data_IF_760385027316
#
_entry.id   IF_760385027316
#
_cell.length_a   1.000
_cell.length_b   1.000
_cell.length_c   1.000
_cell.angle_alpha   90.00
_cell.angle_beta   90.00
_cell.angle_gamma   90.00
#
_symmetry.space_group_name_H-M   'P 1'
#
loop_
_entity.id
_entity.type
_entity.pdbx_description
1 polymer ?
#
# COMPACT_ATOMS: atom_id res chain seq x y z
N UNK A 1 11.18 6.13 6.64
CA UNK A 1 10.27 5.71 7.73
C UNK A 1 10.53 3.96 7.88
N UNK A 2 10.64 3.77 9.68
CA UNK A 2 11.30 2.60 9.84
C UNK A 2 10.27 1.44 10.08
N UNK A 3 9.68 1.59 9.66
CA UNK A 3 8.09 0.31 10.45
C UNK A 3 8.42 -1.03 10.52
N UNK A 4 9.55 -1.39 9.60
CA UNK A 4 10.56 -2.64 10.00
C UNK A 4 11.08 -2.57 11.45
N UNK A 5 11.00 -1.56 11.82
CA UNK A 5 11.90 -1.51 13.22
C UNK A 5 11.29 -2.02 14.26
N UNK A 6 9.84 -1.97 14.13
CA UNK A 6 8.84 -2.92 14.98
C UNK A 6 8.29 -4.02 14.36
N UNK A 7 8.12 -3.71 13.03
CA UNK A 7 7.22 -5.01 12.23
C UNK A 7 8.04 -6.01 11.97
N UNK A 8 9.10 -6.30 11.79
CA UNK A 8 9.87 -7.00 11.74
C UNK A 8 9.68 -8.61 12.06
N UNK A 9 9.54 -8.24 13.47
CA UNK A 9 9.28 -9.80 14.37
C UNK A 9 8.09 -10.43 14.11
N UNK A 10 6.69 -9.64 13.59
CA UNK A 10 5.31 -10.09 13.31
C UNK A 10 5.22 -10.41 11.71
N UNK A 11 6.47 -10.30 11.17
CA UNK A 11 6.32 -10.52 9.65
C UNK A 11 6.00 -9.86 9.31
N UNK A 12 5.12 -8.40 9.09
CA UNK A 12 4.28 -7.64 8.58
C UNK A 12 5.34 -6.91 7.70
N UNK A 13 5.25 -6.95 6.46
CA UNK A 13 5.76 -5.93 5.46
C UNK A 13 6.89 -6.50 5.19
N UNK A 14 7.72 -7.53 5.73
CA UNK A 14 8.51 -8.08 5.13
C UNK A 14 8.92 -8.34 4.04
N UNK A 15 7.65 -9.40 3.28
CA UNK A 15 7.44 -9.93 1.67
C UNK A 15 7.48 -8.05 0.98
N UNK A 16 6.76 -7.05 1.51
CA UNK A 16 6.92 -5.84 0.74
C UNK A 16 8.31 -5.09 0.89
N UNK A 17 9.30 -5.13 1.62
CA UNK A 17 10.29 -4.98 1.93
C UNK A 17 11.57 -6.10 1.15
N UNK A 18 11.24 -6.89 0.77
CA UNK A 18 11.77 -8.36 -0.04
C UNK A 18 12.59 -9.18 1.09
N UNK A 19 12.26 -9.27 2.27
CA UNK A 19 13.05 -9.60 3.58
C UNK A 19 12.43 -10.89 4.24
N UNK A 20 12.91 -12.01 3.86
CA UNK A 20 12.22 -13.11 4.18
C UNK A 20 13.30 -13.70 5.49
N UNK A 21 12.68 -13.53 6.57
CA UNK A 21 12.84 -13.86 8.27
C UNK A 21 13.08 -15.36 8.32
N UNK A 22 13.76 -15.99 8.84
CA UNK A 22 13.76 -17.69 9.78
C UNK A 22 12.24 -17.63 10.44
N UNK A 23 11.82 -18.42 10.64
CA UNK A 23 10.59 -19.01 11.38
C UNK A 23 10.97 -18.67 12.81
N UNK A 24 9.76 -17.99 13.41
CA UNK A 24 10.15 -17.48 15.10
C UNK A 24 9.91 -18.77 15.37
N UNK A 25 11.09 -19.35 16.18
CA UNK A 25 11.38 -20.35 17.26
C UNK A 25 10.94 -19.94 18.05
N UNK A 26 10.00 -20.82 19.35
CA UNK A 26 9.88 -20.20 20.47
C UNK A 26 11.23 -19.63 21.57
N UNK A 27 11.96 -19.53 21.12
CA UNK A 27 12.81 -18.94 22.24
C UNK A 27 13.95 -17.70 21.44
N UNK A 28 14.02 -16.80 21.91
CA UNK A 28 15.53 -15.76 21.26
C UNK A 28 16.76 -16.90 21.80
N UNK A 29 17.22 -17.02 21.58
CA UNK A 29 18.25 -17.30 22.52
C UNK A 29 19.47 -16.30 22.33
N UNK A 30 19.59 -15.65 23.99
CA UNK A 30 20.13 -14.51 24.06
C UNK A 30 21.55 -14.24 23.25
N UNK A 31 22.19 -15.69 22.77
CA UNK A 31 23.13 -15.08 21.66
C UNK A 31 23.28 -14.45 20.72
N UNK A 32 21.98 -14.19 20.06
CA UNK A 32 21.68 -13.37 18.56
C UNK A 32 22.26 -11.94 18.97
N UNK A 33 21.97 -11.70 20.59
CA UNK A 33 22.58 -9.89 20.63
C UNK A 33 24.25 -9.69 20.53
N UNK A 34 24.60 -10.79 21.31
CA UNK A 34 26.47 -10.79 21.04
C UNK A 34 26.97 -11.22 19.96
N UNK A 35 26.41 -11.51 18.27
CA UNK A 35 26.63 -12.18 17.59
C UNK A 35 27.83 -10.78 16.49
N UNK A 36 29.10 -11.30 16.44
CA UNK A 36 29.94 -10.74 15.15
C UNK A 36 28.99 -10.04 13.97
N UNK A 37 28.09 -10.89 13.63
CA UNK A 37 27.20 -10.19 12.43
C UNK A 37 26.05 -9.26 12.50
N UNK A 38 25.92 -8.12 12.08
CA UNK A 38 25.04 -6.86 12.56
C UNK A 38 23.70 -7.29 12.15
N UNK A 39 22.69 -7.58 12.49
CA UNK A 39 21.23 -8.51 12.22
C UNK A 39 20.43 -7.08 11.91
N UNK A 40 20.23 -7.40 10.80
CA UNK A 40 18.78 -6.02 10.39
C UNK A 40 17.70 -6.13 11.33
N UNK A 41 17.33 -5.18 11.90
CA UNK A 41 15.96 -5.97 12.96
C UNK A 41 16.46 -6.69 13.77
N UNK A 42 17.93 -7.05 14.31
CA UNK A 42 17.92 -7.93 15.42
C UNK A 42 17.51 -9.31 14.67
N UNK A 43 17.48 -9.40 13.10
CA UNK A 43 16.92 -10.72 12.85
C UNK A 43 17.94 -11.17 11.56
N UNK A 44 18.13 -12.21 11.34
CA UNK A 44 18.74 -12.89 10.49
C UNK A 44 17.55 -12.83 8.90
N UNK A 45 17.47 -12.14 7.82
CA UNK A 45 16.84 -12.54 6.45
C UNK A 45 17.80 -12.73 5.98
N UNK A 46 17.16 -13.66 4.56
CA UNK A 46 17.47 -13.51 3.74
C UNK A 46 16.74 -12.46 2.80
N UNK A 47 17.77 -12.03 1.89
CA UNK A 47 17.42 -11.02 0.79
C UNK A 47 16.70 -11.34 -0.11
N UNK A 48 15.24 -11.08 -0.72
CA UNK A 48 14.48 -11.60 -1.38
C UNK A 48 14.38 -9.94 -2.21
N UNK A 49 13.82 -10.34 -3.70
CA UNK A 49 13.36 -9.27 -4.48
C UNK A 49 12.01 -8.40 -4.21
N UNK A 50 12.25 -7.30 -3.36
CA UNK A 50 11.16 -6.68 -3.00
C UNK A 50 9.68 -6.33 -4.08
N UNK A 51 8.53 -6.56 -3.54
CA UNK A 51 7.21 -6.17 -4.43
C UNK A 51 7.82 -4.90 -5.22
N UNK A 52 6.58 -5.11 -6.16
CA UNK A 52 7.09 -4.36 -6.85
C UNK A 52 6.47 -2.88 -6.75
N UNK A 53 5.74 -2.40 -5.80
CA UNK A 53 5.49 -1.22 -5.55
C UNK A 53 6.57 -0.42 -4.66
N UNK A 54 7.53 -1.74 -4.10
CA UNK A 54 8.50 -1.40 -3.32
C UNK A 54 9.42 -0.48 -4.17
N UNK A 55 9.84 -1.52 -5.52
CA UNK A 55 10.50 -1.44 -6.57
C UNK A 55 10.55 0.11 -6.93
N UNK A 56 9.44 0.19 -7.29
CA UNK A 56 9.19 1.21 -8.08
C UNK A 56 9.35 2.80 -7.04
N UNK A 57 9.08 2.45 -5.53
CA UNK A 57 9.80 3.40 -4.81
C UNK A 57 8.54 3.80 -3.63
N UNK A 58 7.17 3.11 -3.82
CA UNK A 58 6.47 3.33 -2.70
C UNK A 58 7.14 3.06 -1.31
N UNK A 59 6.28 3.00 -0.32
CA UNK A 59 6.62 3.03 0.87
C UNK A 59 5.21 2.42 1.61
N UNK A 60 5.64 2.13 2.82
CA UNK A 60 4.37 1.75 3.53
C UNK A 60 2.77 2.42 3.73
N UNK A 61 3.30 3.70 3.86
CA UNK A 61 2.07 4.51 4.09
C UNK A 61 1.16 5.23 2.46
N UNK A 62 1.77 5.05 1.84
CA UNK A 62 1.27 5.04 0.53
C UNK A 62 0.06 4.33 0.12
N UNK A 63 0.17 2.95 0.61
CA UNK A 63 -1.31 2.04 0.85
C UNK A 63 -2.01 2.19 2.23
N UNK A 64 -0.88 1.97 3.54
CA UNK A 64 -1.47 2.50 4.64
C UNK A 64 -1.95 3.59 5.51
N UNK A 65 -3.16 4.02 5.46
CA UNK A 65 -3.46 4.86 5.96
C UNK A 65 -3.41 4.83 7.90
N UNK A 66 -3.61 6.77 7.90
CA UNK A 66 -3.48 6.90 9.93
C UNK A 66 -4.27 6.03 10.78
N UNK A 67 -5.55 5.65 10.35
CA UNK A 67 -6.03 4.67 10.73
C UNK A 67 -5.93 2.80 11.00
N UNK A 68 -5.13 2.48 9.62
CA UNK A 68 -4.30 1.11 9.56
C UNK A 68 -3.04 1.30 10.53
N UNK A 69 -2.82 2.54 10.86
CA UNK A 69 -1.57 2.06 11.81
C UNK A 69 -1.75 2.19 13.78
N UNK A 70 -2.83 2.67 13.60
CA UNK A 70 -3.74 2.89 15.12
C UNK A 70 -4.83 1.95 15.47
N UNK A 71 -5.55 1.24 14.72
CA UNK A 71 -6.20 -0.02 14.62
C UNK A 71 -6.00 -1.16 15.25
N UNK A 72 -6.50 -1.84 16.36
CA UNK A 72 -6.16 -3.06 15.76
C UNK A 72 -7.23 -3.78 14.84
N UNK A 73 -6.54 -4.93 14.33
CA UNK A 73 -7.47 -5.61 13.29
C UNK A 73 -8.13 -5.87 13.76
N UNK A 74 -9.45 -5.79 12.26
CA UNK A 74 -10.91 -6.16 12.74
C UNK A 74 -11.00 -7.72 13.01
N UNK A 75 -9.62 -8.38 12.33
CA UNK A 75 -9.88 -9.83 12.48
C UNK A 75 -8.36 -10.99 12.65
N UNK A 76 -8.33 -11.48 12.55
CA UNK A 76 -6.99 -12.37 13.07
C UNK A 76 -6.38 -12.60 11.77
N UNK A 77 -7.11 -12.66 10.61
CA UNK A 77 -6.43 -12.62 9.77
C UNK A 77 -5.36 -11.62 8.75
N UNK A 78 -4.04 -12.43 8.12
CA UNK A 78 -3.47 -11.48 7.61
C UNK A 78 -3.64 -10.15 7.09
N UNK A 79 -3.26 -9.32 7.07
CA UNK A 79 -3.46 -8.00 6.38
C UNK A 79 -5.03 -7.45 6.48
N UNK A 80 -5.68 -8.05 7.33
CA UNK A 80 -6.87 -7.78 7.74
C UNK A 80 -7.09 -5.87 8.58
N UNK A 81 -5.95 -5.53 8.59
CA UNK A 81 -5.55 -4.02 9.23
C UNK A 81 -5.65 -3.06 7.65
N UNK A 82 -5.28 -3.83 6.94
CA UNK A 82 -5.42 -2.73 5.24
C UNK A 82 -6.41 -2.42 4.69
N UNK A 83 -7.09 -1.19 5.05
CA UNK A 83 -8.33 -0.94 4.44
C UNK A 83 -8.00 -0.24 3.01
N UNK A 84 -7.02 -0.18 2.26
CA UNK A 84 -6.57 -0.18 0.71
C UNK A 84 -6.29 -1.28 0.18
N UNK A 85 -7.49 -1.98 -0.72
CA UNK A 85 -7.28 -2.96 -1.61
C UNK A 85 -6.87 -2.43 -3.11
N UNK A 86 -6.14 -3.53 -3.95
CA UNK A 86 -5.72 -3.37 -4.89
C UNK A 86 -6.44 -2.53 -5.68
N UNK A 87 -7.95 -2.96 -6.06
CA UNK A 87 -9.19 -2.32 -6.34
C UNK A 87 -9.38 -0.97 -6.21
N UNK A 88 -8.78 -0.65 -4.89
CA UNK A 88 -9.26 1.14 -4.84
C UNK A 88 -8.40 1.67 -5.85
N UNK A 89 -6.79 1.32 -6.01
CA UNK A 89 -6.27 1.85 -7.50
C UNK A 89 -6.50 1.57 -8.52
N UNK A 90 -6.44 0.19 -8.65
CA UNK A 90 -6.20 -0.40 -9.64
C UNK A 90 -7.57 -0.42 -10.49
N UNK A 91 -8.72 -0.75 -9.79
CA UNK A 91 -10.06 -0.55 -10.43
C UNK A 91 -10.00 -2.64 -10.31
N UNK A 92 -11.40 -2.60 -10.84
CA UNK A 92 -11.38 -3.94 -11.43
C UNK A 92 -11.48 -3.62 -13.14
N UNK A 93 -11.53 -4.75 -13.92
CA UNK A 93 -12.05 -5.29 -15.33
C UNK A 93 -13.21 -4.54 -15.76
N UNK A 94 -14.33 -4.53 -14.62
CA UNK A 94 -15.52 -3.35 -15.34
C UNK A 94 -15.42 -2.51 -14.93
N UNK A 95 -14.76 -1.67 -13.68
CA UNK A 95 -14.98 -0.59 -12.76
C UNK A 95 -13.48 0.27 -12.52
N UNK A 96 -13.23 1.18 -13.20
CA UNK A 96 -12.45 2.07 -12.39
C UNK A 96 -12.69 2.94 -11.26
N UNK A 97 -11.47 3.33 -10.84
CA UNK A 97 -11.36 3.52 -9.28
C UNK A 97 -12.26 4.40 -9.22
N UNK A 98 -12.81 5.13 -7.82
CA UNK A 98 -13.90 6.05 -7.59
C UNK A 98 -12.93 6.99 -7.13
N UNK A 99 -13.36 8.61 -7.75
CA UNK A 99 -12.87 9.75 -7.51
C UNK A 99 -13.95 10.43 -6.80
N UNK A 100 -13.16 12.26 -6.55
CA UNK A 100 -13.76 13.30 -5.46
C UNK A 100 -12.69 14.25 -6.10
N UNK A 101 -13.96 14.82 -6.40
CA UNK A 101 -13.22 16.28 -7.06
C UNK A 101 -13.04 17.58 -5.61
N UNK A 102 -11.57 17.87 -5.70
CA UNK A 102 -10.69 18.82 -4.89
C UNK A 102 -11.85 20.01 -5.26
N UNK A 103 -12.71 21.07 -4.14
CA UNK A 103 -13.16 21.98 -4.49
C UNK A 103 -12.80 23.18 -3.04
N UNK A 104 -12.29 24.19 -3.59
CA UNK A 104 -11.65 24.88 -2.16
C UNK A 104 -13.36 25.43 -1.58
N UNK A 105 -14.34 25.67 -2.80
CA UNK A 105 -15.96 25.78 -2.29
C UNK A 105 -16.63 24.36 -1.82
N UNK A 106 -16.15 23.57 -1.30
CA UNK A 106 -16.44 22.01 -0.63
C UNK A 106 -16.26 22.45 0.92
N UNK A 107 -16.81 22.05 1.96
CA UNK A 107 -16.07 22.15 3.21
C UNK A 107 -15.96 20.85 3.03
N UNK A 108 -16.20 19.48 2.88
CA UNK A 108 -15.82 18.44 2.73
C UNK A 108 -14.16 18.28 2.39
N UNK A 109 -13.84 19.05 1.48
CA UNK A 109 -12.27 19.03 1.09
C UNK A 109 -11.36 20.09 2.07
N UNK A 110 -11.34 20.85 2.84
CA UNK A 110 -10.82 21.65 3.49
C UNK A 110 -9.97 20.27 4.60
N UNK A 111 -10.65 19.53 5.43
CA UNK A 111 -9.71 18.62 6.00
C UNK A 111 -8.80 18.09 5.02
N UNK A 112 -8.99 17.97 3.80
CA UNK A 112 -7.90 17.45 2.71
C UNK A 112 -6.97 18.23 2.59
N UNK A 113 -7.19 19.56 2.20
CA UNK A 113 -6.02 20.34 1.72
C UNK A 113 -5.11 20.67 3.28
N UNK A 114 -5.87 20.67 4.06
CA UNK A 114 -5.28 21.06 5.60
C UNK A 114 -4.04 20.19 6.41
N UNK A 115 -4.66 18.29 5.26
CA UNK A 115 -3.65 17.54 5.03
C UNK A 115 -2.59 17.39 4.13
N UNK A 116 -2.92 17.85 3.10
CA UNK A 116 -1.90 18.66 1.89
C UNK A 116 -0.86 19.24 2.24
N UNK A 117 -1.28 20.25 2.53
CA UNK A 117 -0.15 21.48 3.52
C UNK A 117 0.87 20.97 4.29
N UNK A 118 0.41 19.75 5.17
CA UNK A 118 1.93 19.12 6.47
C UNK A 118 2.63 18.25 5.37
N UNK A 119 2.10 17.82 3.79
CA UNK A 119 3.10 17.37 3.41
C UNK A 119 3.60 17.45 2.22
N UNK A 120 5.21 18.16 1.99
CA UNK A 120 5.38 19.07 1.18
C UNK A 120 6.02 18.16 0.07
N UNK A 121 5.99 16.99 -0.37
CA UNK A 121 5.99 16.05 -0.99
C UNK A 121 4.39 16.07 -1.84
N UNK A 122 3.74 16.94 -1.33
CA UNK A 122 2.05 16.32 -2.18
C UNK A 122 1.65 18.20 -2.47
N UNK A 123 1.94 19.30 -1.23
CA UNK A 123 1.07 20.29 -1.37
C UNK A 123 1.28 20.97 -2.79
N UNK A 124 2.78 20.78 -3.63
CA UNK A 124 2.81 21.47 -4.97
C UNK A 124 2.10 20.71 -5.98
N UNK A 125 1.86 19.16 -5.89
CA UNK A 125 1.07 18.16 -6.45
C UNK A 125 -0.21 18.37 -6.48
N UNK A 126 -1.19 18.40 -6.02
CA UNK A 126 -2.35 18.24 -5.38
C UNK A 126 -2.89 19.89 -4.85
N UNK A 127 -3.94 20.37 -5.84
CA UNK A 127 -4.91 21.44 -5.62
C UNK A 127 -5.94 21.24 -6.31
N UNK A 128 -6.78 22.73 -5.89
CA UNK A 128 -8.07 22.78 -6.30
C UNK A 128 -8.38 22.83 -7.61
N UNK A 129 -9.69 22.20 -7.85
CA UNK A 129 -9.76 21.44 -9.49
C UNK A 129 -9.32 19.54 -9.69
N UNK A 130 -8.34 19.53 -8.57
CA UNK A 130 -7.65 18.27 -8.94
C UNK A 130 -9.02 16.74 -8.35
N UNK A 131 -9.35 15.77 -9.11
CA UNK A 131 -10.20 14.57 -9.26
C UNK A 131 -8.69 13.58 -8.63
N UNK A 132 -9.38 13.78 -6.75
CA UNK A 132 -8.48 12.44 -6.51
C UNK A 132 -8.93 11.33 -6.00
N UNK A 133 -8.24 10.68 -5.68
CA UNK A 133 -8.94 8.70 -5.91
C UNK A 133 -9.96 8.81 -4.33
N UNK A 134 -11.22 8.10 -4.32
CA UNK A 134 -11.34 7.57 -3.28
C UNK A 134 -11.63 5.85 -2.81
N UNK A 135 -10.83 5.04 -1.92
CA UNK A 135 -10.92 3.51 -1.69
C UNK A 135 -12.44 3.54 -1.34
N UNK A 136 -12.88 2.03 -1.12
CA UNK A 136 -13.85 1.34 -1.02
C UNK A 136 -14.90 1.72 0.55
N UNK A 137 -13.71 1.92 0.92
CA UNK A 137 -14.34 3.00 2.61
C UNK A 137 -14.93 4.27 2.52
N UNK A 138 -14.76 4.95 1.24
CA UNK A 138 -15.18 6.31 1.33
C UNK A 138 -13.73 7.18 1.66
N UNK A 139 -12.74 6.77 2.17
CA UNK A 139 -11.73 7.83 2.37
C UNK A 139 -10.63 8.40 1.31
N UNK A 140 -10.92 9.42 1.00
CA UNK A 140 -9.97 10.45 0.10
C UNK A 140 -8.57 9.31 0.23
N UNK A 141 -7.58 9.62 -0.93
CA UNK A 141 -6.33 9.39 -1.42
C UNK A 141 -5.41 10.29 -1.75
N UNK A 142 -5.50 11.58 -1.02
CA UNK A 142 -5.36 13.11 -1.92
C UNK A 142 -3.92 13.02 -2.35
N UNK A 143 -2.89 11.88 -2.14
CA UNK A 143 -1.53 11.29 -2.93
C UNK A 143 -2.16 11.15 -4.25
N UNK A 144 -3.32 10.59 -4.25
CA UNK A 144 -3.43 10.14 -5.74
C UNK A 144 -4.15 11.09 -6.62
N UNK A 145 -4.36 11.24 -7.78
CA UNK A 145 -5.46 11.69 -8.62
C UNK A 145 -5.06 11.73 -9.94
N UNK A 146 -6.51 11.98 -10.38
CA UNK A 146 -6.38 11.91 -12.07
C UNK A 146 -6.31 13.12 -13.06
N UNK A 147 -4.60 12.86 -13.79
CA UNK A 147 -4.54 13.89 -14.93
C UNK A 147 -5.20 13.09 -16.49
N UNK A 148 -6.32 13.86 -17.01
CA UNK A 148 -6.52 13.34 -18.30
C UNK A 148 -7.13 12.22 -18.47
N UNK A 149 -6.55 11.40 -18.74
CA UNK A 149 -7.17 9.96 -18.62
C UNK A 149 -6.17 9.30 -18.31
N UNK A 150 -5.46 9.56 -17.28
CA UNK A 150 -4.36 8.73 -16.75
C UNK A 150 -4.33 8.96 -14.97
N UNK A 151 -4.36 7.67 -14.18
CA UNK A 151 -4.59 7.94 -12.30
C UNK A 151 -2.60 8.15 -12.11
N UNK A 152 -2.75 9.02 -11.63
CA UNK A 152 -1.09 9.77 -11.05
C UNK A 152 -0.96 9.26 -9.31
N UNK A 153 -0.02 8.29 -8.31
CA UNK A 153 0.00 8.24 -7.37
C UNK A 153 1.44 8.93 -7.25
N UNK A 154 1.43 9.71 -6.02
CA UNK A 154 2.99 10.45 -5.67
C UNK A 154 2.91 9.94 -4.16
N UNK A 155 4.19 9.17 -4.07
CA UNK A 155 4.90 8.92 -2.58
C UNK A 155 4.90 9.74 -1.60
N UNK A 156 4.09 9.53 -0.28
CA UNK A 156 3.87 10.61 0.38
C UNK A 156 5.27 10.15 1.11
N UNK A 157 6.51 9.71 1.19
CA UNK A 157 7.27 9.82 1.66
C UNK A 157 8.56 10.46 0.65
N UNK A 158 8.38 10.37 -0.67
CA UNK A 158 9.44 10.92 -1.81
C UNK A 158 8.67 11.95 -2.46
N UNK A 159 7.54 12.32 -2.78
CA UNK A 159 7.17 12.82 -3.99
C UNK A 159 7.08 11.88 -5.34
N UNK A 160 7.64 10.89 -5.19
CA UNK A 160 8.19 10.06 -6.64
C UNK A 160 6.58 9.87 -7.30
N UNK A 161 6.59 10.66 -8.65
CA UNK A 161 5.61 9.96 -9.56
C UNK A 161 5.63 8.79 -10.12
N UNK A 162 4.48 8.36 -9.83
CA UNK A 162 4.00 6.73 -10.56
C UNK A 162 2.41 6.50 -11.35
N UNK A 163 2.71 6.28 -12.72
CA UNK A 163 1.29 5.72 -13.55
C UNK A 163 0.87 4.78 -13.11
N UNK A 164 -0.97 5.18 -12.82
CA UNK A 164 -1.68 3.85 -12.21
C UNK A 164 -2.10 3.00 -13.24
N UNK A 165 -1.41 1.54 -13.50
CA UNK A 165 -2.16 0.87 -14.42
C UNK A 165 -3.87 0.32 -14.00
N UNK A 166 -4.71 0.72 -14.93
CA UNK A 166 -6.01 0.39 -14.84
C UNK A 166 -6.58 -0.96 -15.05
N UNK A 167 -6.89 -1.76 -14.51
CA UNK A 167 -7.45 -2.71 -15.12
C UNK A 167 -8.60 -3.05 -16.00
N UNK A 168 -9.44 -1.83 -16.10
CA UNK A 168 -10.76 -1.82 -17.02
C UNK A 168 -10.32 -1.32 -18.38
N UNK A 169 -8.98 -0.95 -17.92
CA UNK A 169 -7.82 -0.40 -19.74
C UNK A 169 -7.45 -1.47 -20.40
N UNK A 170 -6.67 -2.85 -19.49
CA UNK A 170 -6.68 -4.08 -20.08
C UNK A 170 -7.71 -5.61 -19.80
N UNK A 171 -7.25 -6.36 -21.33
CA UNK A 171 -8.24 -7.25 -21.12
C UNK A 171 -7.69 -8.38 -20.19
N UNK A 172 -8.51 -8.47 -19.82
CA UNK A 172 -8.74 -10.10 -18.37
C UNK A 172 -8.42 -10.84 -19.00
N UNK A 173 -6.91 -11.33 -18.58
CA UNK A 173 -6.67 -12.74 -18.63
C UNK A 173 -7.84 -13.52 -18.09
N UNK A 174 -7.29 -14.82 -18.56
CA UNK A 174 -8.52 -15.97 -18.54
C UNK A 174 -8.57 -16.21 -16.64
N UNK A 175 -7.33 -16.04 -15.79
CA UNK A 175 -7.70 -16.57 -14.61
C UNK A 175 -8.90 -15.43 -13.90
N UNK A 176 -8.61 -14.08 -14.74
CA UNK A 176 -9.69 -13.36 -14.48
C UNK A 176 -11.20 -13.17 -14.62
N UNK A 177 -11.57 -14.11 -15.50
CA UNK A 177 -12.67 -14.37 -16.31
C UNK A 177 -13.64 -15.13 -15.60
N UNK A 178 -12.52 -15.89 -14.52
CA UNK A 178 -13.22 -16.81 -13.40
C UNK A 178 -14.44 -15.93 -12.16
N UNK A 179 -15.39 -15.84 -12.00
CA UNK A 179 -15.91 -14.89 -10.95
C UNK A 179 -15.59 -15.19 -9.86
N UNK A 180 -15.24 -16.72 -9.65
CA UNK A 180 -15.10 -17.20 -8.01
C UNK A 180 -13.29 -16.88 -7.87
N UNK A 181 -12.75 -16.55 -9.06
CA UNK A 181 -11.31 -15.83 -8.26
C UNK A 181 -11.50 -14.50 -8.08
N UNK A 182 -11.91 -13.44 -8.70
CA UNK A 182 -12.17 -12.20 -8.88
C UNK A 182 -13.27 -11.66 -7.13
N UNK A 183 -14.05 -12.68 -6.70
CA UNK A 183 -14.51 -12.50 -5.53
C UNK A 183 -14.54 -13.25 -4.71
N UNK A 184 -13.41 -14.34 -4.31
CA UNK A 184 -13.33 -15.12 -3.39
C UNK A 184 -11.73 -15.58 -2.77
N UNK A 185 -10.93 -14.49 -3.76
CA UNK A 185 -9.52 -14.62 -3.61
C UNK A 185 -8.80 -13.41 -3.44
N UNK A 186 -7.64 -13.11 -2.54
CA UNK A 186 -7.35 -11.71 -2.94
C UNK A 186 -6.48 -11.43 -4.09
N UNK A 187 -6.35 -10.52 -4.60
CA UNK A 187 -4.99 -10.42 -5.74
C UNK A 187 -4.02 -10.73 -5.17
N UNK A 188 -3.52 -10.29 -4.21
CA UNK A 188 -2.18 -10.65 -3.11
C UNK A 188 -1.69 -12.46 -3.65
N UNK A 189 -2.87 -13.39 -3.24
CA UNK A 189 -2.50 -14.98 -3.47
C UNK A 189 -2.01 -14.93 -4.50
N UNK A 190 -2.46 -14.50 -5.84
CA UNK A 190 -1.43 -14.53 -7.13
C UNK A 190 -0.78 -13.73 -7.38
N UNK A 191 -0.89 -12.46 -7.29
CA UNK A 191 0.14 -11.36 -7.43
C UNK A 191 0.70 -10.48 -6.36
N UNK A 192 1.35 -11.31 -5.19
CA UNK A 192 2.26 -10.92 -4.52
C UNK A 192 3.45 -11.59 -4.86
N UNK A 193 4.56 -10.65 -5.10
CA UNK A 193 5.62 -11.23 -5.63
C UNK A 193 6.08 -12.63 -4.80
N UNK A 194 5.92 -12.94 -3.78
CA UNK A 194 5.80 -13.76 -2.56
C UNK A 194 4.46 -14.53 -2.36
N UNK A 195 4.02 -15.28 -2.96
CA UNK A 195 2.93 -15.78 -2.46
C UNK A 195 3.49 -16.90 -1.85
N UNK A 196 3.32 -17.12 -0.40
CA UNK A 196 3.38 -17.96 0.64
C UNK A 196 2.16 -19.07 0.34
N UNK A 197 2.89 -19.79 -0.34
CA UNK A 197 2.22 -21.31 -0.30
C UNK A 197 2.18 -22.28 0.70
#
# INVERSE_FOLDING_TARGET
MQCQHCHHNNGVGSEFEGLFGRPARPKPARNQVDAETPLLYGKEHEFLVPDIHRERGMHCIDCHGSNDIKGEPPSSLPHSNVETRCEDCHGTHQKAPKEFLLLESDPTSKPIFDWLKLNPNLVKKIGNGDPILVNSKGRPMPHIKREKKQWLLFSKVTGKRHVLPILKDIKPPAAHQVPAHMNQVECAACHARWSAG
#
